data_IF_103455429387
#
_entry.id   IF_103455429387
#
_cell.length_a   1.000
_cell.length_b   1.000
_cell.length_c   1.000
_cell.angle_alpha   90.00
_cell.angle_beta   90.00
_cell.angle_gamma   90.00
#
_symmetry.space_group_name_H-M   'P 1'
#
loop_
_entity.id
_entity.type
_entity.pdbx_description
1 polymer ?
#
# COMPACT_ATOMS: atom_id res chain seq x y z
N UNK A 1 24.68 1.37 36.69
CA UNK A 1 25.16 -0.22 36.22
C UNK A 1 25.73 -0.57 35.48
N UNK A 2 26.75 -0.16 34.80
CA UNK A 2 27.18 -0.81 33.38
C UNK A 2 28.42 -1.36 33.33
N UNK A 3 29.53 -1.57 34.49
CA UNK A 3 31.38 -1.36 34.23
C UNK A 3 31.51 -2.22 33.72
N UNK A 4 30.85 -3.85 33.80
CA UNK A 4 31.37 -4.76 33.31
C UNK A 4 31.25 -5.20 31.88
N UNK A 5 30.10 -4.51 31.61
CA UNK A 5 30.16 -4.39 29.59
C UNK A 5 31.02 -3.84 29.17
N UNK A 6 31.41 -2.64 29.55
CA UNK A 6 32.02 -1.94 29.33
C UNK A 6 33.94 -2.30 29.02
N UNK A 7 34.10 -2.94 30.80
CA UNK A 7 35.49 -3.82 30.84
C UNK A 7 35.65 -4.87 29.17
N UNK A 8 34.63 -5.65 28.98
CA UNK A 8 34.42 -6.46 28.34
C UNK A 8 34.94 -6.47 27.17
N UNK A 9 34.09 -4.98 26.87
CA UNK A 9 34.75 -4.23 25.06
C UNK A 9 35.89 -3.96 25.20
N UNK A 10 36.60 -3.49 26.22
CA UNK A 10 37.74 -2.91 26.25
C UNK A 10 38.67 -3.94 26.28
N UNK A 11 38.97 -5.20 26.79
CA UNK A 11 39.74 -6.13 27.00
C UNK A 11 39.75 -7.04 25.19
N UNK A 12 38.70 -6.69 24.26
CA UNK A 12 37.92 -7.50 22.75
C UNK A 12 39.06 -6.78 22.30
N UNK A 13 38.45 -5.47 22.94
CA UNK A 13 39.58 -4.43 21.56
C UNK A 13 41.18 -4.34 21.76
N UNK A 14 41.63 -4.60 22.90
CA UNK A 14 43.02 -4.31 22.96
C UNK A 14 43.54 -5.90 22.34
N UNK A 15 42.83 -7.36 22.61
CA UNK A 15 43.12 -8.58 22.07
C UNK A 15 43.31 -8.66 20.60
N UNK A 16 41.94 -7.73 20.14
CA UNK A 16 43.12 -6.98 18.40
C UNK A 16 43.61 -6.65 18.26
N UNK A 17 43.91 -5.67 18.95
CA UNK A 17 45.37 -4.61 18.39
C UNK A 17 46.72 -5.33 18.76
N UNK A 18 46.63 -6.10 19.38
CA UNK A 18 47.81 -7.28 19.93
C UNK A 18 48.28 -8.69 18.76
N UNK A 19 46.95 -8.36 18.44
CA UNK A 19 47.06 -9.42 16.73
C UNK A 19 48.05 -8.86 15.45
N UNK A 20 47.32 -7.61 15.56
CA UNK A 20 47.68 -7.05 13.79
C UNK A 20 49.29 -5.88 14.45
N UNK A 21 49.44 -5.77 15.30
CA UNK A 21 50.72 -4.70 15.54
C UNK A 21 52.11 -5.65 16.05
N UNK A 22 52.20 -6.99 16.07
CA UNK A 22 53.38 -7.79 16.08
C UNK A 22 53.67 -8.00 14.45
N UNK A 23 53.17 -8.32 13.38
CA UNK A 23 53.53 -8.71 12.48
C UNK A 23 53.67 -7.01 11.67
N UNK A 24 53.14 -6.20 12.37
CA UNK A 24 54.03 -4.47 11.42
C UNK A 24 55.56 -4.59 12.24
N UNK A 25 55.70 -5.00 14.03
CA UNK A 25 56.47 -4.91 14.57
C UNK A 25 57.79 -5.72 13.42
N UNK A 26 57.23 -7.25 13.27
CA UNK A 26 58.53 -7.64 12.68
C UNK A 26 58.87 -7.43 11.03
N UNK A 27 57.60 -6.96 10.37
CA UNK A 27 58.38 -6.25 9.51
C UNK A 27 59.24 -5.04 9.60
N UNK A 28 58.88 -3.91 10.47
CA UNK A 28 59.74 -3.15 10.93
C UNK A 28 60.89 -3.13 11.21
N UNK A 29 61.11 -4.40 11.77
CA UNK A 29 62.73 -5.00 12.51
C UNK A 29 63.21 -5.85 11.61
N UNK A 30 62.65 -6.38 10.10
CA UNK A 30 62.86 -7.02 9.16
C UNK A 30 63.73 -5.49 8.07
N UNK A 31 63.35 -4.47 8.22
CA UNK A 31 63.98 -3.49 6.83
C UNK A 31 64.67 -2.60 8.02
N UNK A 32 65.06 -2.58 9.06
CA UNK A 32 66.02 -2.09 9.65
C UNK A 32 66.99 -3.41 9.63
N UNK A 33 66.65 -4.26 9.81
CA UNK A 33 67.93 -5.15 10.15
C UNK A 33 68.23 -5.42 8.45
N UNK A 34 67.61 -5.75 7.28
CA UNK A 34 67.64 -6.08 5.89
C UNK A 34 68.24 -5.32 5.21
N UNK A 35 68.15 -3.82 5.43
CA UNK A 35 68.17 -2.26 4.64
C UNK A 35 68.11 -2.50 3.37
N UNK A 36 66.71 -2.97 3.04
CA UNK A 36 65.85 -3.07 2.35
C UNK A 36 64.58 -1.98 2.37
N UNK A 37 64.80 -0.88 1.51
CA UNK A 37 63.65 0.14 1.47
C UNK A 37 62.92 -0.43 0.64
N UNK A 38 61.76 -0.86 0.94
CA UNK A 38 60.61 -1.10 0.45
C UNK A 38 60.04 -0.34 -1.02
N UNK A 39 60.81 -0.72 -1.98
CA UNK A 39 60.47 -0.24 -3.29
C UNK A 39 59.41 -0.87 -3.73
N UNK A 40 58.51 -0.01 -3.82
CA UNK A 40 57.13 -0.45 -3.77
C UNK A 40 56.92 -0.96 -5.39
N UNK A 41 57.20 -1.99 -5.53
CA UNK A 41 57.15 -2.95 -6.57
C UNK A 41 55.54 -2.72 -7.03
N UNK A 42 55.67 -1.97 -8.50
CA UNK A 42 54.24 -1.78 -8.74
C UNK A 42 54.37 -2.75 -9.94
N UNK A 43 53.35 -4.29 -9.42
CA UNK A 43 53.10 -4.82 -10.26
C UNK A 43 51.88 -4.55 -10.60
N UNK A 44 51.76 -4.04 -12.25
CA UNK A 44 50.75 -3.87 -12.77
C UNK A 44 49.63 -5.04 -13.13
N UNK A 45 50.05 -6.07 -12.84
CA UNK A 45 49.25 -7.67 -13.19
C UNK A 45 48.21 -7.27 -11.87
N UNK A 46 48.79 -7.12 -10.31
CA UNK A 46 47.94 -7.12 -9.01
C UNK A 46 46.97 -5.96 -9.03
N UNK A 47 47.48 -4.64 -9.72
CA UNK A 47 46.44 -3.18 -10.46
C UNK A 47 45.09 -3.63 -10.69
N UNK A 48 45.47 -5.01 -11.95
CA UNK A 48 44.32 -5.33 -12.56
C UNK A 48 43.64 -6.20 -11.97
N UNK A 49 43.78 -6.92 -10.86
CA UNK A 49 43.23 -8.60 -10.76
C UNK A 49 42.25 -7.36 -9.50
N UNK A 50 43.24 -6.27 -8.56
CA UNK A 50 42.44 -5.42 -7.87
C UNK A 50 41.24 -4.80 -8.24
N UNK A 51 41.22 -4.29 -9.42
CA UNK A 51 40.06 -3.55 -10.03
C UNK A 51 39.24 -4.58 -10.61
N UNK A 52 39.71 -5.52 -11.07
CA UNK A 52 38.26 -6.57 -11.67
C UNK A 52 37.49 -6.93 -10.42
N UNK A 53 38.89 -7.44 -9.37
CA UNK A 53 38.11 -8.26 -8.10
C UNK A 53 36.81 -7.05 -7.57
N UNK A 54 36.78 -5.88 -7.56
CA UNK A 54 36.35 -4.44 -7.15
C UNK A 54 35.07 -4.33 -7.99
N UNK A 55 35.56 -4.53 -9.56
CA UNK A 55 34.27 -4.06 -10.68
C UNK A 55 33.83 -5.77 -10.44
N UNK A 56 33.68 -6.86 -9.82
CA UNK A 56 32.90 -7.91 -10.00
C UNK A 56 32.01 -7.31 -8.60
N UNK A 57 32.50 -6.89 -7.56
CA UNK A 57 31.96 -7.07 -6.36
C UNK A 57 30.33 -5.92 -6.29
N UNK A 58 30.78 -4.71 -7.30
CA UNK A 58 30.08 -3.80 -7.60
C UNK A 58 28.45 -4.65 -8.70
N UNK A 59 29.06 -5.10 -9.42
CA UNK A 59 28.31 -5.56 -10.29
C UNK A 59 27.72 -6.79 -9.29
N UNK A 60 28.03 -7.44 -8.40
CA UNK A 60 27.04 -8.22 -7.52
C UNK A 60 26.05 -7.44 -6.60
N UNK A 61 26.73 -6.53 -6.11
CA UNK A 61 25.75 -5.66 -5.43
C UNK A 61 24.58 -5.06 -6.41
N UNK A 62 24.77 -4.42 -7.60
CA UNK A 62 23.63 -4.14 -8.47
C UNK A 62 22.99 -4.91 -8.32
N UNK A 63 23.22 -6.24 -8.99
CA UNK A 63 22.21 -7.32 -9.13
C UNK A 63 21.41 -7.63 -7.60
N UNK A 64 22.05 -7.31 -6.71
CA UNK A 64 21.85 -7.94 -5.32
C UNK A 64 20.74 -6.94 -5.44
N UNK A 65 20.95 -5.45 -5.45
CA UNK A 65 19.77 -4.52 -5.43
C UNK A 65 18.46 -3.86 -6.66
N UNK A 66 19.03 -5.06 -7.83
CA UNK A 66 17.92 -4.91 -8.78
C UNK A 66 16.83 -5.65 -8.24
N UNK A 67 17.66 -7.63 -7.90
CA UNK A 67 16.47 -8.40 -7.33
C UNK A 67 16.00 -7.77 -6.37
N UNK A 68 16.33 -7.43 -5.17
CA UNK A 68 15.94 -7.15 -4.04
C UNK A 68 14.61 -5.87 -4.22
N UNK A 69 15.19 -5.42 -4.97
CA UNK A 69 13.33 -4.33 -5.64
C UNK A 69 12.90 -4.76 -6.54
N UNK A 70 12.46 -5.73 -7.29
CA UNK A 70 12.02 -6.41 -8.19
C UNK A 70 11.12 -7.47 -7.01
N UNK A 71 12.02 -8.29 -6.15
CA UNK A 71 11.25 -9.11 -5.14
C UNK A 71 10.06 -7.99 -4.06
N UNK A 72 10.85 -6.61 -3.99
CA UNK A 72 9.68 -5.81 -3.19
C UNK A 72 8.55 -5.38 -4.14
N UNK A 73 8.75 -4.92 -5.30
CA UNK A 73 7.65 -4.42 -6.40
C UNK A 73 6.64 -6.50 -6.34
N UNK A 74 7.56 -7.30 -6.49
CA UNK A 74 6.24 -8.51 -6.48
C UNK A 74 5.53 -8.79 -5.55
N UNK A 75 6.35 -8.34 -4.45
CA UNK A 75 5.47 -8.34 -2.61
C UNK A 75 4.17 -6.93 -2.75
N UNK A 76 4.60 -6.14 -2.99
CA UNK A 76 3.61 -5.31 -3.43
C UNK A 76 2.38 -5.34 -4.22
N UNK A 77 2.45 -6.22 -5.55
CA UNK A 77 1.66 -6.21 -6.25
C UNK A 77 0.88 -7.87 -5.64
N UNK A 78 1.40 -8.82 -4.89
CA UNK A 78 0.42 -9.53 -4.56
C UNK A 78 -0.26 -9.25 -3.55
N UNK A 79 -0.04 -7.72 -2.22
CA UNK A 79 -0.91 -7.39 -1.93
C UNK A 79 -1.79 -6.73 -2.42
N UNK A 80 -1.42 -5.71 -3.01
CA UNK A 80 -2.75 -5.22 -4.23
C UNK A 80 -3.59 -5.70 -4.64
N UNK A 81 -3.52 -7.28 -5.18
CA UNK A 81 -4.23 -8.57 -6.24
C UNK A 81 -4.91 -8.54 -4.44
N UNK A 82 -4.55 -9.28 -3.22
CA UNK A 82 -5.22 -9.44 -2.62
C UNK A 82 -6.31 -8.37 -2.18
N UNK A 83 -6.04 -6.96 -2.04
CA UNK A 83 -6.79 -6.25 -1.31
C UNK A 83 -8.33 -6.10 -2.40
N UNK A 84 -7.66 -5.68 -3.88
CA UNK A 84 -8.70 -5.65 -5.54
C UNK A 84 -9.75 -6.66 -4.87
N UNK A 85 -9.22 -8.23 -4.82
CA UNK A 85 -9.89 -9.49 -4.67
C UNK A 85 -11.34 -8.84 -3.42
N UNK A 86 -10.52 -8.70 -2.08
CA UNK A 86 -11.24 -8.35 -1.22
C UNK A 86 -12.23 -7.58 -1.25
N UNK A 87 -11.92 -6.08 -1.72
CA UNK A 87 -12.82 -5.19 -2.11
C UNK A 87 -14.30 -5.90 -3.06
N UNK A 88 -13.53 -6.22 -4.19
CA UNK A 88 -14.77 -6.75 -4.63
C UNK A 88 -15.51 -7.95 -4.31
N UNK A 89 -15.22 -8.39 -3.61
CA UNK A 89 -16.06 -9.47 -2.81
C UNK A 89 -16.77 -8.92 -1.80
N UNK A 90 -16.29 -8.25 -1.07
CA UNK A 90 -17.18 -7.25 -0.28
C UNK A 90 -18.32 -6.28 -1.11
N UNK A 91 -17.98 -6.10 -1.94
CA UNK A 91 -18.93 -5.03 -3.27
C UNK A 91 -20.20 -5.97 -3.04
N UNK A 92 -19.59 -7.71 -3.90
CA UNK A 92 -20.75 -8.17 -3.85
C UNK A 92 -21.41 -8.92 -2.88
N UNK A 93 -20.95 -9.04 -2.10
CA UNK A 93 -21.71 -9.21 -0.64
C UNK A 93 -22.66 -8.54 -0.06
N UNK A 94 -22.31 -7.00 -0.57
CA UNK A 94 -23.29 -5.82 -0.53
C UNK A 94 -24.42 -5.88 -1.32
N UNK A 95 -23.96 -6.38 -2.70
CA UNK A 95 -25.18 -6.38 -3.79
C UNK A 95 -26.24 -7.66 -3.21
N UNK A 96 -25.05 -8.50 -2.53
CA UNK A 96 -26.07 -9.67 -2.12
C UNK A 96 -27.29 -9.77 -1.48
N UNK A 97 -26.96 -8.28 -0.19
CA UNK A 97 -27.88 -7.76 0.98
C UNK A 97 -26.96 -7.99 2.11
N UNK A 98 -25.93 -8.32 2.12
CA UNK A 98 -25.08 -8.69 3.54
C UNK A 98 -25.08 -7.15 3.79
N UNK A 99 -25.09 -7.37 5.46
CA UNK A 99 -24.46 -5.64 6.22
C UNK A 99 -23.03 -6.36 6.80
N UNK A 100 -22.26 -5.37 6.17
CA UNK A 100 -20.90 -5.67 5.98
C UNK A 100 -20.24 -4.25 7.09
N UNK A 101 -19.43 -4.89 7.93
CA UNK A 101 -18.55 -3.93 9.03
C UNK A 101 -17.43 -3.28 8.01
N UNK A 102 -17.51 -2.32 7.45
CA UNK A 102 -15.84 -2.03 6.61
C UNK A 102 -14.58 -1.71 6.78
N UNK A 103 -15.21 -1.45 8.65
CA UNK A 103 -13.84 -1.30 9.94
C UNK A 103 -12.98 -2.56 10.22
N UNK A 104 -13.54 -3.64 10.12
CA UNK A 104 -12.68 -4.85 10.02
C UNK A 104 -11.51 -5.09 9.34
N UNK A 105 -11.82 -4.40 7.88
CA UNK A 105 -10.97 -5.18 7.13
C UNK A 105 -9.66 -3.80 6.88
N UNK A 106 -8.64 -3.58 7.70
CA UNK A 106 -7.13 -2.88 7.90
C UNK A 106 -6.76 -2.95 6.35
N UNK A 107 -6.74 -3.61 5.31
CA UNK A 107 -6.31 -4.26 4.15
C UNK A 107 -6.78 -2.96 2.79
N UNK A 108 -7.93 -2.35 3.51
CA UNK A 108 -8.21 -1.55 2.54
C UNK A 108 -7.62 -0.50 2.59
N UNK A 109 -7.62 0.37 1.75
CA UNK A 109 -7.12 1.72 1.14
C UNK A 109 -8.53 2.60 1.95
N UNK A 110 -8.41 4.23 2.70
CA UNK A 110 -9.15 4.85 2.87
C UNK A 110 -10.63 4.98 1.87
N UNK A 111 -10.24 5.52 0.47
CA UNK A 111 -10.84 5.34 -0.64
C UNK A 111 -12.00 4.07 -0.93
N UNK A 112 -11.12 2.83 -1.07
CA UNK A 112 -12.01 1.53 -0.74
C UNK A 112 -13.12 1.56 0.07
N UNK A 113 -12.77 2.05 1.31
CA UNK A 113 -13.91 2.19 2.60
C UNK A 113 -14.66 3.15 2.13
N UNK A 114 -14.47 4.12 1.43
CA UNK A 114 -15.44 5.05 1.31
C UNK A 114 -16.42 4.38 0.62
N UNK A 115 -16.05 3.73 -0.38
CA UNK A 115 -16.63 3.45 -1.61
C UNK A 115 -17.72 2.68 -1.10
N UNK A 116 -17.42 1.39 -0.25
CA UNK A 116 -17.90 0.24 0.24
C UNK A 116 -18.94 0.91 1.52
N UNK A 117 -18.87 1.76 1.75
CA UNK A 117 -19.94 2.61 2.85
C UNK A 117 -21.01 3.45 2.46
N UNK A 118 -20.80 4.11 1.25
CA UNK A 118 -21.47 4.42 0.29
C UNK A 118 -22.02 3.31 -0.45
N UNK A 119 -21.74 2.15 -0.65
CA UNK A 119 -22.54 0.90 -1.18
C UNK A 119 -23.39 0.67 -0.35
N UNK A 120 -22.99 0.23 1.30
CA UNK A 120 -23.77 0.05 2.13
C UNK A 120 -25.30 1.04 2.00
N UNK A 121 -24.82 2.10 2.35
CA UNK A 121 -25.99 3.24 2.61
C UNK A 121 -27.03 3.19 1.02
N UNK A 122 -26.44 2.86 -0.09
CA UNK A 122 -27.28 2.65 -1.33
C UNK A 122 -28.15 1.25 -0.91
N UNK A 123 -27.46 0.37 -0.47
CA UNK A 123 -28.36 -1.00 -0.17
C UNK A 123 -29.37 -0.60 0.88
N UNK A 124 -28.70 0.00 1.92
CA UNK A 124 -29.77 0.43 2.94
C UNK A 124 -31.19 1.21 2.73
N UNK A 125 -30.69 1.91 1.90
CA UNK A 125 -31.88 2.98 1.04
C UNK A 125 -32.58 2.37 0.20
N UNK A 126 -32.44 1.13 -1.07
CA UNK A 126 -32.78 0.47 -1.18
C UNK A 126 -34.16 -0.39 -1.01
N UNK A 127 -33.40 -1.20 -0.17
CA UNK A 127 -34.25 -1.93 0.84
C UNK A 127 -35.53 -1.14 1.67
N UNK A 128 -35.20 -0.16 2.31
CA UNK A 128 -35.82 0.84 3.26
C UNK A 128 -36.85 1.21 2.13
N UNK A 129 -36.76 1.47 0.99
CA UNK A 129 -37.95 2.01 0.06
C UNK A 129 -38.27 1.35 -0.97
N UNK A 130 -37.89 0.01 -0.96
CA UNK A 130 -38.92 -1.54 -1.17
C UNK A 130 -39.95 -2.35 -0.08
N UNK A 131 -39.44 -1.87 0.90
CA UNK A 131 -40.58 -1.63 2.62
C UNK A 131 -41.24 -1.18 2.45
N UNK A 132 -41.02 0.26 1.81
CA UNK A 132 -42.17 1.21 2.15
C UNK A 132 -43.30 1.30 0.64
N UNK A 133 -42.76 0.27 -0.12
CA UNK A 133 -43.48 -0.01 -1.28
C UNK A 133 -44.44 -1.19 -1.40
N UNK A 134 -43.97 -2.29 -0.80
CA UNK A 134 -44.73 -3.15 0.22
C UNK A 134 -45.54 -3.11 1.13
N UNK A 135 -45.33 -2.07 2.08
CA UNK A 135 -46.23 -1.83 2.98
C UNK A 135 -47.05 -0.76 2.37
N UNK A 136 -47.15 -0.32 0.94
CA UNK A 136 -48.44 1.05 0.65
C UNK A 136 -49.22 0.42 -0.33
N UNK A 137 -50.10 -0.36 1.03
CA UNK A 137 -51.67 -0.89 0.96
C UNK A 137 -52.66 -0.54 1.98
N UNK A 138 -51.40 0.75 2.67
CA UNK A 138 -52.19 1.70 4.06
C UNK A 138 -53.45 3.07 2.60
N UNK A 139 -54.64 1.99 2.59
CA UNK A 139 -55.75 2.97 1.91
C UNK A 139 -56.09 4.08 2.33
N UNK A 140 -55.26 5.38 1.47
CA UNK A 140 -55.79 7.00 2.51
C UNK A 140 -56.91 6.18 2.94
N UNK A 141 -57.41 6.77 4.29
CA UNK A 141 -58.72 6.58 5.09
C UNK A 141 -60.02 7.12 3.99
N UNK A 142 -60.74 6.48 3.69
CA UNK A 142 -61.91 6.71 2.51
C UNK A 142 -62.27 7.79 3.37
N UNK A 143 -62.38 8.84 3.39
CA UNK A 143 -63.59 9.97 3.78
C UNK A 143 -65.09 9.29 3.22
N UNK A 144 -65.85 8.58 3.90
CA UNK A 144 -67.00 7.73 3.79
C UNK A 144 -68.12 9.31 4.04
N UNK A 145 -68.09 10.57 3.13
CA UNK A 145 -69.56 11.79 3.47
C UNK A 145 -69.97 11.77 1.96
N UNK A 146 -71.04 10.92 2.04
CA UNK A 146 -71.95 11.12 0.73
C UNK A 146 -73.12 12.56 1.29
N UNK A 147 -72.69 13.19 0.13
CA UNK A 147 -73.68 14.49 -0.36
C UNK A 147 -73.52 14.61 -1.82
N UNK A 148 -74.70 14.29 -2.56
CA UNK A 148 -75.00 14.60 -4.33
C UNK A 148 -74.84 15.88 -4.52
N UNK A 149 -73.86 16.18 -5.81
CA UNK A 149 -74.56 17.27 -6.66
C UNK A 149 -72.86 17.99 -6.67
N UNK A 150 -72.31 17.54 -8.10
CA UNK A 150 -71.14 18.54 -8.53
C UNK A 150 -70.23 17.90 -9.91
N UNK A 151 -70.96 18.21 -10.93
CA UNK A 151 -69.90 17.76 -12.56
C UNK A 151 -68.60 17.80 -12.41
N UNK A 152 -68.09 17.01 -13.14
CA UNK A 152 -67.24 17.04 -14.27
C UNK A 152 -66.33 17.97 -13.98
N UNK A 153 -64.59 18.23 -13.79
CA UNK A 153 -63.43 18.84 -14.11
C UNK A 153 -62.03 18.20 -13.61
N UNK A 154 -61.91 17.37 -13.68
CA UNK A 154 -60.51 16.39 -13.45
C UNK A 154 -60.28 15.90 -15.29
N UNK A 155 -59.28 16.42 -15.43
CA UNK A 155 -58.07 16.09 -16.39
C UNK A 155 -57.27 17.06 -17.30
N UNK A 156 -56.81 17.66 -17.18
CA UNK A 156 -56.24 18.59 -17.93
C UNK A 156 -54.71 19.54 -17.54
N UNK A 157 -53.90 19.14 -16.61
CA UNK A 157 -53.14 19.86 -15.92
C UNK A 157 -51.85 18.97 -15.70
N UNK A 158 -51.91 17.96 -16.52
CA UNK A 158 -50.60 16.89 -16.44
C UNK A 158 -49.67 16.56 -17.49
N UNK A 159 -50.05 17.62 -18.41
CA UNK A 159 -49.27 17.70 -19.69
C UNK A 159 -48.73 18.70 -19.70
N UNK A 160 -47.26 18.98 -20.45
CA UNK A 160 -47.06 20.47 -20.79
C UNK A 160 -45.71 21.09 -20.44
N UNK A 161 -44.68 20.76 -19.42
CA UNK A 161 -43.93 21.75 -19.37
C UNK A 161 -42.60 21.43 -19.74
N UNK A 162 -42.99 21.73 -21.48
CA UNK A 162 -41.86 21.53 -22.42
C UNK A 162 -40.18 21.86 -22.04
N UNK A 163 -39.08 20.90 -21.95
CA UNK A 163 -37.83 21.24 -22.08
C UNK A 163 -37.47 22.61 -23.04
N UNK A 164 -36.81 23.53 -22.15
CA UNK A 164 -36.46 24.53 -22.82
C UNK A 164 -35.34 23.71 -24.12
N UNK A 165 -35.49 24.16 -25.42
CA UNK A 165 -34.42 24.32 -26.53
C UNK A 165 -33.50 25.25 -26.25
N UNK A 166 -32.24 25.08 -26.54
CA UNK A 166 -31.11 25.26 -26.65
C UNK A 166 -30.67 25.56 -27.54
N UNK A 167 -30.25 27.11 -27.76
CA UNK A 167 -30.16 27.88 -29.03
C UNK A 167 -28.96 27.70 -30.16
N UNK A 168 -29.59 27.37 -31.53
CA UNK A 168 -28.15 26.99 -32.08
C UNK A 168 -27.23 28.08 -32.33
N UNK A 169 -25.43 27.19 -32.25
CA UNK A 169 -24.59 27.83 -32.20
C UNK A 169 -24.56 28.33 -33.48
N UNK A 170 -23.98 29.58 -33.39
CA UNK A 170 -23.70 30.56 -34.21
C UNK A 170 -21.82 30.75 -33.94
#
# INVERSE_FOLDING_TARGET
MNTTAQIKQAIKKSGQQMQAEPLELLKAARSQISGEQEEQYYDPAQEAEKQKLQNEQILKQQVDSSDQRHLEALQNEMIDIRRQKLFNDLIRRIQEGEDISVEEFQELTHEQRDVLKAHNEAAQKRKANEQNQQSGLVEPPSKRNRRLGGQRKAAEKQQTRVEKPVPPSG
#
